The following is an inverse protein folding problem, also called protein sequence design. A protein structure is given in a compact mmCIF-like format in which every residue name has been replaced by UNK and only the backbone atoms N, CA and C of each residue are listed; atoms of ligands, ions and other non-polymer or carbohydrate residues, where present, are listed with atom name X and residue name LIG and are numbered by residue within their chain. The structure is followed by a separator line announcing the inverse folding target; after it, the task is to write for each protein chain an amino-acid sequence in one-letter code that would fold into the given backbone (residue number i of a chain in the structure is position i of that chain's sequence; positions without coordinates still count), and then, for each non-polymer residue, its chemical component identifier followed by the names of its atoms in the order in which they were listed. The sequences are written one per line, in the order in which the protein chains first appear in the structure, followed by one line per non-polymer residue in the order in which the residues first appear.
data_IF_968412796959
#
_entry.id   IF_968412796959
#
_cell.length_a   1.000
_cell.length_b   1.000
_cell.length_c   1.000
_cell.angle_alpha   90.00
_cell.angle_beta   90.00
_cell.angle_gamma   90.00
#
_symmetry.space_group_name_H-M   'P 1'
#
loop_
_entity.id
_entity.type
_entity.pdbx_description
1 polymer ?
#
# COMPACT_ATOMS: atom_id res chain seq x y z
N UNK A 1 79.15 50.48 -15.27
CA UNK A 1 77.80 50.24 -14.75
C UNK A 1 77.00 49.29 -14.56
N UNK A 2 76.68 48.98 -13.52
CA UNK A 2 75.77 47.95 -12.50
C UNK A 2 76.15 46.26 -12.68
N UNK A 3 76.76 45.97 -11.33
CA UNK A 3 76.53 44.53 -10.70
C UNK A 3 75.37 44.06 -11.41
N UNK A 4 75.49 42.75 -11.04
CA UNK A 4 73.82 41.69 -11.16
C UNK A 4 74.86 40.76 -10.46
N UNK A 5 74.40 39.92 -9.05
CA UNK A 5 75.05 38.74 -8.40
C UNK A 5 74.14 37.70 -9.02
N UNK A 6 74.80 36.32 -9.03
CA UNK A 6 74.63 34.87 -9.41
C UNK A 6 73.98 34.76 -7.71
N UNK A 7 72.87 34.14 -7.67
CA UNK A 7 72.16 33.27 -6.76
C UNK A 7 71.38 32.12 -7.29
N UNK A 8 71.77 30.63 -6.44
CA UNK A 8 71.13 29.39 -6.59
C UNK A 8 69.79 29.23 -6.61
N UNK A 9 69.55 27.96 -7.23
CA UNK A 9 68.31 27.23 -7.05
C UNK A 9 67.68 26.76 -5.76
N UNK A 10 66.38 27.65 -5.14
CA UNK A 10 65.72 27.41 -4.08
C UNK A 10 65.26 25.84 -4.63
N UNK A 11 64.77 24.57 -4.20
CA UNK A 11 64.14 24.07 -3.98
C UNK A 11 62.61 24.15 -3.12
N UNK A 12 61.75 24.51 -4.21
CA UNK A 12 60.18 24.90 -3.76
C UNK A 12 59.52 23.28 -3.16
N UNK A 13 59.41 22.87 -1.86
CA UNK A 13 58.68 21.97 -1.73
C UNK A 13 57.42 22.40 -1.46
N UNK A 14 56.64 21.83 -2.39
CA UNK A 14 54.86 21.58 -2.14
C UNK A 14 54.68 20.45 -1.19
N UNK A 15 53.96 21.40 -0.28
CA UNK A 15 53.67 20.93 1.08
C UNK A 15 51.74 20.90 0.33
N UNK A 16 51.47 19.33 -0.09
CA UNK A 16 50.14 19.09 -0.15
C UNK A 16 49.38 19.71 1.36
N UNK A 17 48.72 20.25 1.67
CA UNK A 17 47.59 20.16 2.46
C UNK A 17 46.33 19.45 2.00
N UNK A 18 46.52 18.21 2.71
CA UNK A 18 44.65 17.64 1.99
C UNK A 18 44.27 18.25 3.17
N UNK A 19 43.41 19.04 3.11
CA UNK A 19 41.94 18.98 3.88
C UNK A 19 41.16 18.09 3.64
N UNK A 20 41.07 17.23 4.31
CA UNK A 20 39.91 16.05 4.32
C UNK A 20 38.76 17.04 4.67
N UNK A 21 37.68 17.60 3.54
CA UNK A 21 36.36 17.68 4.41
C UNK A 21 35.61 16.42 3.72
N UNK A 22 35.29 16.05 5.23
CA UNK A 22 34.56 14.62 5.36
C UNK A 22 33.25 15.58 5.25
N UNK A 23 32.41 15.52 3.76
CA UNK A 23 31.31 15.69 3.55
C UNK A 23 30.28 14.34 3.96
N UNK A 24 29.85 14.76 5.38
CA UNK A 24 29.17 13.04 5.92
C UNK A 24 27.49 13.93 5.07
N UNK A 25 27.10 13.37 3.96
CA UNK A 25 25.67 13.49 3.59
C UNK A 25 24.82 12.88 4.25
N UNK A 26 24.31 13.14 5.42
CA UNK A 26 23.12 12.28 5.84
C UNK A 26 21.92 12.91 5.25
N UNK A 27 21.52 12.18 3.99
CA UNK A 27 20.39 11.67 3.52
C UNK A 27 19.51 10.99 4.04
N UNK A 28 19.09 11.35 5.28
CA UNK A 28 18.49 11.07 6.06
C UNK A 28 17.12 11.28 5.00
N UNK A 29 16.43 9.77 4.19
CA UNK A 29 15.33 10.39 4.12
C UNK A 29 14.21 10.28 4.96
N UNK A 30 13.24 11.28 4.90
CA UNK A 30 12.68 11.50 5.58
C UNK A 30 11.41 10.90 5.35
N UNK A 31 11.35 9.83 6.27
CA UNK A 31 9.89 8.86 5.96
C UNK A 31 8.77 9.47 5.94
N UNK A 32 7.70 9.04 5.02
CA UNK A 32 6.19 10.02 4.78
C UNK A 32 5.70 9.80 6.17
N UNK A 33 5.06 11.04 6.45
CA UNK A 33 4.36 11.31 7.65
C UNK A 33 3.24 10.67 7.58
N UNK A 34 2.87 9.39 8.19
CA UNK A 34 1.94 8.49 8.54
C UNK A 34 0.48 8.91 9.33
N UNK A 35 -0.53 9.07 9.29
CA UNK A 35 -1.68 9.49 9.86
C UNK A 35 -2.58 8.05 9.75
N UNK A 36 -3.11 7.98 11.80
CA UNK A 36 -3.96 6.81 12.03
C UNK A 36 -4.97 7.06 12.27
N UNK A 37 -5.72 7.25 12.87
CA UNK A 37 -7.61 7.38 12.99
C UNK A 37 -8.62 6.82 12.55
N UNK A 38 -9.63 7.00 13.52
CA UNK A 38 -11.00 6.92 13.44
C UNK A 38 -11.31 8.04 13.26
N UNK A 39 -13.01 8.09 11.83
CA UNK A 39 -13.41 8.97 12.12
C UNK A 39 -14.66 8.82 11.37
N UNK A 40 -15.65 9.84 11.19
CA UNK A 40 -16.82 9.31 10.19
C UNK A 40 -16.28 9.90 8.71
N UNK A 41 -16.83 9.10 7.74
CA UNK A 41 -16.16 9.35 6.75
C UNK A 41 -17.86 10.73 6.30
N UNK A 42 -16.71 11.33 5.32
CA UNK A 42 -17.60 12.45 4.54
C UNK A 42 -17.81 13.00 3.18
N UNK A 43 -18.76 12.40 2.34
CA UNK A 43 -18.87 12.72 0.79
C UNK A 43 -18.83 14.05 0.57
N UNK A 44 -18.44 14.13 -0.48
CA UNK A 44 -18.13 15.68 -1.65
C UNK A 44 -18.68 15.01 -2.73
N UNK A 45 -19.48 15.73 -3.40
CA UNK A 45 -20.02 15.68 -4.73
C UNK A 45 -18.77 16.36 -5.44
N UNK A 46 -18.93 15.94 -6.86
CA UNK A 46 -17.97 16.54 -7.90
C UNK A 46 -18.28 16.96 -9.18
N UNK A 47 -17.82 18.68 -9.22
CA UNK A 47 -18.17 19.01 -10.68
C UNK A 47 -17.59 18.52 -11.94
N UNK A 48 -17.26 17.18 -11.66
CA UNK A 48 -15.82 16.95 -12.84
C UNK A 48 -16.80 15.70 -13.48
N UNK A 49 -17.89 14.96 -12.90
CA UNK A 49 -18.73 14.30 -13.87
C UNK A 49 -18.48 12.86 -13.79
N UNK A 50 -17.70 12.34 -12.56
CA UNK A 50 -17.20 11.20 -12.41
C UNK A 50 -17.81 10.14 -11.36
N UNK A 51 -17.84 9.16 -11.57
CA UNK A 51 -18.35 7.52 -11.25
C UNK A 51 -18.11 7.35 -9.52
N UNK A 52 -17.70 8.55 -8.79
CA UNK A 52 -17.82 8.33 -7.20
C UNK A 52 -16.90 9.85 -6.82
N UNK A 53 -17.74 10.65 -6.21
CA UNK A 53 -17.26 11.75 -5.23
C UNK A 53 -15.90 11.74 -4.67
N UNK A 54 -15.84 12.89 -4.37
CA UNK A 54 -14.40 12.56 -2.74
C UNK A 54 -15.49 12.11 -1.71
N UNK A 55 -14.12 11.42 -1.06
CA UNK A 55 -14.29 10.70 -0.05
C UNK A 55 -13.35 11.63 1.30
N UNK A 56 -13.85 11.95 2.23
CA UNK A 56 -13.25 12.92 3.10
C UNK A 56 -13.23 12.24 4.53
N UNK A 57 -12.46 12.73 5.46
CA UNK A 57 -12.77 12.75 6.91
C UNK A 57 -11.92 13.48 7.87
N UNK A 58 -12.51 13.86 8.67
CA UNK A 58 -11.74 14.56 9.92
C UNK A 58 -11.08 14.10 10.28
N UNK A 59 -10.12 13.69 10.97
CA UNK A 59 -9.62 13.70 12.21
C UNK A 59 -10.00 14.33 13.35
N UNK A 60 -10.61 13.41 14.30
CA UNK A 60 -11.32 14.09 15.34
C UNK A 60 -10.52 14.64 16.75
N UNK A 61 -8.94 14.56 16.32
CA UNK A 61 -7.97 14.94 17.64
C UNK A 61 -7.27 16.20 17.03
N UNK A 62 -7.10 16.31 15.54
CA UNK A 62 -6.63 17.65 14.88
C UNK A 62 -7.14 18.65 14.43
N UNK A 63 -8.71 17.93 14.44
CA UNK A 63 -9.69 18.99 13.33
C UNK A 63 -9.39 19.04 11.77
N UNK A 64 -7.89 18.11 11.12
CA UNK A 64 -7.46 18.42 9.83
C UNK A 64 -8.26 17.45 8.90
N UNK A 65 -8.87 17.74 7.96
CA UNK A 65 -9.52 17.13 6.78
C UNK A 65 -8.80 16.53 5.81
N UNK A 66 -8.64 14.91 5.66
CA UNK A 66 -8.19 14.34 4.88
C UNK A 66 -8.78 13.70 3.89
N UNK A 67 -7.98 13.71 2.73
CA UNK A 67 -8.67 12.72 1.19
C UNK A 67 -8.68 11.46 0.99
N UNK A 68 -9.33 10.59 1.81
CA UNK A 68 -9.37 9.29 1.58
C UNK A 68 -9.73 8.54 0.23
N UNK A 69 -10.00 9.33 -0.77
CA UNK A 69 -10.47 9.14 -1.81
C UNK A 69 -9.54 7.78 -2.46
N UNK A 70 -8.65 8.02 -2.27
CA UNK A 70 -7.01 7.21 -3.42
C UNK A 70 -7.39 5.60 -2.65
N UNK A 71 -8.06 5.50 -1.65
CA UNK A 71 -8.69 3.88 -1.07
C UNK A 71 -9.10 2.91 -1.68
N UNK A 72 -8.71 1.66 -1.45
CA UNK A 72 -9.06 0.74 -2.42
C UNK A 72 -10.41 0.15 -2.11
N UNK A 73 -11.00 0.12 -0.86
CA UNK A 73 -12.40 0.09 -0.51
C UNK A 73 -12.47 1.11 -0.46
N UNK A 74 -14.24 2.00 -0.76
CA UNK A 74 -14.61 3.09 -0.11
C UNK A 74 -15.25 2.98 1.07
N UNK A 75 -15.05 4.46 1.82
CA UNK A 75 -16.30 4.42 2.85
C UNK A 75 -17.90 4.01 2.78
N UNK A 76 -18.39 3.76 3.58
CA UNK A 76 -19.98 3.21 4.13
C UNK A 76 -20.37 4.99 4.61
N UNK A 77 -20.92 5.69 3.98
CA UNK A 77 -22.00 6.34 4.40
C UNK A 77 -22.33 6.08 5.87
N UNK A 78 -21.77 6.65 6.83
CA UNK A 78 -23.16 6.67 8.36
C UNK A 78 -22.35 5.60 8.84
N UNK A 79 -21.16 5.30 8.64
CA UNK A 79 -20.50 3.76 9.31
C UNK A 79 -19.23 4.59 9.69
N UNK A 80 -18.30 4.36 11.06
CA UNK A 80 -16.75 4.95 11.09
C UNK A 80 -15.89 4.25 10.24
N UNK A 81 -14.70 4.80 9.89
CA UNK A 81 -13.89 3.77 9.51
C UNK A 81 -12.44 4.63 9.89
N UNK A 82 -11.73 3.74 10.07
CA UNK A 82 -10.41 3.53 10.03
C UNK A 82 -9.41 3.81 9.26
N UNK A 83 -8.68 4.67 9.29
CA UNK A 83 -7.84 5.58 8.16
C UNK A 83 -6.21 5.45 8.95
N UNK A 84 -5.48 4.51 7.91
CA UNK A 84 -4.32 4.07 7.96
C UNK A 84 -3.70 5.12 6.72
N UNK A 85 -2.91 6.39 6.73
CA UNK A 85 -1.98 6.53 5.21
C UNK A 85 -0.94 7.54 5.13
N UNK A 86 -0.13 7.82 4.18
CA UNK A 86 0.75 8.36 4.43
C UNK A 86 -0.17 9.92 3.67
N UNK A 87 1.12 10.95 4.50
CA UNK A 87 0.57 12.34 3.45
C UNK A 87 1.85 12.04 2.85
N UNK A 88 0.75 12.80 1.26
CA UNK A 88 1.10 13.27 -0.03
C UNK A 88 1.72 14.41 -0.16
N UNK A 89 2.74 14.87 -0.87
CA UNK A 89 3.49 15.97 -1.08
C UNK A 89 2.53 16.25 -2.53
N UNK A 90 1.22 15.50 -3.08
CA UNK A 90 0.78 16.32 -4.06
C UNK A 90 0.00 17.31 -4.07
N UNK A 91 -0.43 18.37 -4.56
CA UNK A 91 -1.62 19.51 -4.89
C UNK A 91 -2.83 19.28 -4.04
N UNK A 92 -2.52 19.74 -2.56
CA UNK A 92 -4.03 19.73 -1.61
C UNK A 92 -5.40 19.61 -2.43
N UNK A 93 -5.44 20.99 -3.43
CA UNK A 93 -6.39 21.48 -4.09
C UNK A 93 -7.41 20.02 -4.55
N UNK A 94 -6.76 19.30 -4.64
CA UNK A 94 -7.99 17.80 -4.89
C UNK A 94 -8.76 17.49 -3.63
N UNK A 95 -10.21 17.22 -3.90
CA UNK A 95 -11.39 17.31 -2.85
C UNK A 95 -11.41 18.04 -1.78
N UNK A 96 -10.30 18.49 -1.82
CA UNK A 96 -10.12 20.08 -0.92
C UNK A 96 -9.96 19.16 0.47
N UNK A 97 -9.18 18.29 0.81
CA UNK A 97 -8.47 18.04 2.33
C UNK A 97 -7.16 17.61 1.79
N UNK A 98 -6.41 17.47 3.15
CA UNK A 98 -4.47 16.61 2.94
C UNK A 98 -4.73 15.58 2.29
N UNK A 99 -4.14 15.65 1.06
CA UNK A 99 -3.95 13.73 0.42
C UNK A 99 -3.65 12.96 1.29
N UNK A 100 -4.72 11.86 1.35
CA UNK A 100 -3.11 10.51 2.14
C UNK A 100 -3.34 9.85 0.81
N UNK A 101 -2.41 9.58 0.68
CA UNK A 101 -1.84 8.17 -0.71
C UNK A 101 -0.31 8.03 -0.33
N UNK A 102 0.11 6.84 -0.31
CA UNK A 102 -1.63 5.50 -0.38
C UNK A 102 -2.07 5.43 0.88
N UNK A 103 -3.40 5.12 1.25
CA UNK A 103 -4.03 5.03 2.17
C UNK A 103 -5.10 3.95 1.77
N UNK A 104 -5.12 3.26 3.01
CA UNK A 104 -6.17 2.08 3.69
C UNK A 104 -7.18 2.55 4.66
N UNK A 105 -8.49 2.31 4.15
CA UNK A 105 -9.38 2.21 4.73
C UNK A 105 -10.53 1.16 5.15
N UNK A 106 -10.77 1.21 6.41
CA UNK A 106 -11.44 -0.15 6.95
C UNK A 106 -12.08 0.17 7.55
N UNK A 107 -13.66 -0.46 6.96
CA UNK A 107 -15.16 0.31 7.45
C UNK A 107 -15.45 -0.45 8.85
N UNK A 108 -15.95 0.31 10.21
CA UNK A 108 -15.81 -0.30 11.07
C UNK A 108 -17.51 -0.19 11.24
N UNK A 109 -17.83 -1.20 12.12
CA UNK A 109 -19.33 -1.51 12.26
C UNK A 109 -19.74 -0.31 12.83
N UNK A 110 -19.29 0.40 13.94
CA UNK A 110 -19.89 1.59 14.54
C UNK A 110 -20.23 2.59 13.58
N UNK A 111 -21.61 2.76 13.94
CA UNK A 111 -22.67 3.56 13.07
C UNK A 111 -22.15 5.30 13.29
N UNK A 112 -22.25 6.37 12.57
CA UNK A 112 -22.01 7.23 12.59
C UNK A 112 -22.65 8.16 11.76
N UNK A 113 -23.03 9.48 12.00
CA UNK A 113 -23.90 10.50 11.39
C UNK A 113 -23.15 10.46 9.71
N UNK A 114 -24.28 10.03 9.01
CA UNK A 114 -23.53 10.69 7.34
C UNK A 114 -23.50 12.04 7.05
N UNK A 115 -22.79 12.49 6.09
CA UNK A 115 -22.56 14.03 6.06
C UNK A 115 -21.98 13.68 4.25
N UNK A 116 -23.06 14.45 3.56
CA UNK A 116 -23.14 14.72 2.30
C UNK A 116 -22.72 16.06 2.02
N UNK A 117 -21.79 16.74 1.37
CA UNK A 117 -21.66 18.28 1.38
C UNK A 117 -20.99 18.22 -0.59
N UNK A 118 -21.72 19.49 -0.67
CA UNK A 118 -21.67 19.91 -2.20
C UNK A 118 -20.40 19.94 -2.62
N UNK A 119 -20.14 20.00 -3.70
CA UNK A 119 -18.56 20.53 -4.55
C UNK A 119 -17.76 21.11 -3.58
N UNK A 120 -18.26 22.95 -3.73
CA UNK A 120 -17.61 23.63 -3.31
C UNK A 120 -16.23 24.17 -4.17
N UNK A 121 -16.57 23.79 -5.79
CA UNK A 121 -15.16 24.34 -6.57
C UNK A 121 -14.37 23.40 -6.32
N UNK A 122 -14.10 22.06 -5.63
CA UNK A 122 -12.86 21.33 -5.06
C UNK A 122 -13.26 20.21 -6.75
N UNK A 123 -12.01 20.40 -7.48
CA UNK A 123 -11.83 19.34 -8.52
C UNK A 123 -11.86 17.91 -7.80
N UNK A 124 -12.46 17.36 -8.40
CA UNK A 124 -12.76 15.63 -7.95
C UNK A 124 -10.95 14.98 -8.88
N UNK A 125 -10.83 13.71 -7.96
CA UNK A 125 -10.00 12.90 -8.72
C UNK A 125 -10.79 12.53 -10.23
N UNK A 126 -9.21 12.71 -10.89
CA UNK A 126 -9.65 12.10 -12.45
C UNK A 126 -9.08 10.67 -12.36
N UNK A 127 -10.14 9.97 -13.02
CA UNK A 127 -10.17 8.52 -13.06
C UNK A 127 -8.32 8.38 -13.94
N UNK A 128 -7.95 7.68 -13.39
CA UNK A 128 -6.68 6.61 -14.29
C UNK A 128 -6.85 5.62 -14.56
N UNK A 129 -6.81 4.85 -15.70
CA UNK A 129 -6.69 3.45 -15.71
C UNK A 129 -5.11 2.85 -15.71
N UNK A 130 -5.63 2.21 -14.33
CA UNK A 130 -4.41 0.98 -13.54
C UNK A 130 -3.33 0.70 -14.77
N UNK A 131 -2.67 0.59 -14.44
CA UNK A 131 -1.19 0.01 -15.44
C UNK A 131 -1.67 -1.46 -15.56
N UNK A 132 -2.00 -1.98 -14.48
CA UNK A 132 -2.20 -3.35 -14.50
C UNK A 132 -3.89 -3.36 -13.85
N UNK A 133 -4.68 -4.18 -15.68
CA UNK A 133 -6.10 -4.33 -15.36
C UNK A 133 -6.07 -5.92 -15.70
N UNK A 134 -7.39 -6.22 -14.85
CA UNK A 134 -7.78 -7.49 -15.71
C UNK A 134 -8.20 -7.33 -16.77
N UNK A 135 -7.50 -8.62 -18.17
CA UNK A 135 -8.33 -8.70 -19.18
C UNK A 135 -9.42 -9.01 -19.37
N UNK A 136 -10.16 -8.68 -20.38
CA UNK A 136 -11.47 -9.82 -20.33
C UNK A 136 -11.54 -11.37 -20.47
N UNK A 137 -12.47 -12.29 -20.05
CA UNK A 137 -12.53 -13.33 -19.93
C UNK A 137 -12.65 -14.47 -21.56
N UNK A 138 -12.49 -13.70 -22.32
CA UNK A 138 -12.84 -13.63 -23.89
C UNK A 138 -11.21 -13.43 -24.25
N UNK A 139 -10.18 -13.23 -23.56
CA UNK A 139 -8.95 -12.66 -24.15
C UNK A 139 -7.99 -14.06 -23.79
N UNK A 140 -7.18 -14.77 -24.59
CA UNK A 140 -6.75 -15.82 -24.09
C UNK A 140 -5.41 -15.19 -23.62
N UNK A 141 -5.05 -16.34 -22.15
CA UNK A 141 -3.99 -15.70 -21.15
C UNK A 141 -2.66 -16.10 -22.25
N UNK A 142 -2.08 -15.29 -22.00
CA UNK A 142 -0.01 -15.95 -22.18
C UNK A 142 0.43 -16.33 -21.04
N UNK A 143 0.69 -17.41 -20.76
CA UNK A 143 1.52 -17.81 -19.78
C UNK A 143 3.21 -17.42 -19.44
N UNK A 144 3.67 -17.08 -18.29
CA UNK A 144 5.22 -17.13 -18.08
C UNK A 144 5.81 -18.23 -18.55
N UNK A 145 7.30 -17.58 -19.25
CA UNK A 145 7.97 -18.56 -19.75
C UNK A 145 8.39 -19.10 -18.79
N UNK A 146 9.16 -20.26 -18.92
CA UNK A 146 10.73 -21.23 -18.25
C UNK A 146 12.20 -20.12 -18.31
N UNK A 147 12.57 -19.84 -17.44
CA UNK A 147 12.99 -20.44 -16.40
C UNK A 147 12.07 -20.62 -15.01
N UNK A 148 11.48 -21.22 -14.34
CA UNK A 148 10.60 -20.69 -13.14
C UNK A 148 11.67 -21.13 -11.76
N UNK A 149 11.20 -19.99 -11.21
CA UNK A 149 11.92 -19.97 -10.09
C UNK A 149 10.88 -19.79 -9.07
N UNK A 150 11.11 -20.04 -7.26
CA UNK A 150 10.46 -19.72 -6.39
C UNK A 150 10.01 -18.56 -6.47
N UNK A 151 8.44 -18.14 -6.39
CA UNK A 151 7.57 -17.09 -6.58
C UNK A 151 6.59 -16.47 -5.18
N UNK A 152 6.66 -15.12 -4.78
CA UNK A 152 5.81 -15.19 -4.00
C UNK A 152 4.65 -13.65 -4.29
N UNK A 153 3.36 -14.00 -4.02
CA UNK A 153 2.58 -12.12 -3.93
C UNK A 153 1.76 -12.32 -3.33
N UNK A 154 1.74 -10.88 -2.86
CA UNK A 154 1.20 -10.53 -1.64
C UNK A 154 -0.27 -9.91 -1.57
N UNK A 155 -1.08 -9.73 -1.09
CA UNK A 155 -2.46 -9.40 -1.33
C UNK A 155 -2.79 -8.96 0.03
N UNK A 156 -3.03 -7.19 0.06
CA UNK A 156 -3.27 -6.48 1.50
C UNK A 156 -4.84 -6.24 1.79
N UNK A 157 -5.49 -6.73 2.83
CA UNK A 157 -6.94 -6.72 3.25
C UNK A 157 -7.12 -5.44 4.43
N UNK A 158 -8.20 -4.92 4.29
CA UNK A 158 -9.02 -3.80 5.44
C UNK A 158 -9.06 -4.62 6.55
N UNK A 159 -8.89 -4.04 7.81
CA UNK A 159 -9.31 -4.72 9.02
C UNK A 159 -10.37 -5.29 9.07
N UNK A 160 -10.61 -6.97 9.26
CA UNK A 160 -11.50 -7.41 10.03
C UNK A 160 -12.22 -7.94 8.30
N UNK A 161 -11.83 -7.96 7.33
CA UNK A 161 -12.03 -8.10 5.61
C UNK A 161 -11.60 -9.27 5.64
N UNK A 162 -12.21 -10.35 4.54
CA UNK A 162 -11.68 -10.88 3.73
C UNK A 162 -12.10 -10.84 2.40
N UNK A 163 -12.38 -9.42 2.06
CA UNK A 163 -12.96 -9.41 0.55
C UNK A 163 -11.62 -8.93 -0.08
N UNK A 164 -11.42 -9.44 -1.43
CA UNK A 164 -10.90 -9.26 -2.59
C UNK A 164 -11.57 -8.31 -3.32
N UNK A 165 -10.64 -7.01 -3.31
CA UNK A 165 -10.95 -5.78 -4.04
C UNK A 165 -10.97 -6.11 -5.74
N UNK A 166 -12.04 -5.87 -6.12
CA UNK A 166 -11.61 -5.56 -7.31
C UNK A 166 -10.82 -4.76 -8.55
N UNK A 167 -9.89 -5.67 -9.36
CA UNK A 167 -8.54 -4.75 -10.00
C UNK A 167 -7.72 -4.43 -8.99
N UNK A 168 -7.81 -4.70 -8.01
CA UNK A 168 -6.29 -5.33 -7.42
C UNK A 168 -6.06 -6.54 -7.16
N UNK A 169 -6.86 -6.62 -6.17
CA UNK A 169 -6.44 -8.32 -5.90
C UNK A 169 -6.83 -9.69 -7.13
N UNK A 170 -7.47 -9.34 -7.54
CA UNK A 170 -7.77 -10.06 -8.88
C UNK A 170 -6.55 -9.94 -10.34
N UNK A 171 -5.76 -8.67 -10.17
CA UNK A 171 -4.73 -8.79 -10.72
C UNK A 171 -4.19 -9.51 -10.19
N UNK A 172 -3.72 -9.01 -9.30
CA UNK A 172 -2.34 -10.35 -8.16
C UNK A 172 -2.82 -11.89 -8.15
N UNK A 173 -4.33 -12.40 -8.26
CA UNK A 173 -4.50 -13.51 -8.13
C UNK A 173 -4.27 -13.99 -9.76
N UNK A 174 -4.68 -13.20 -10.56
CA UNK A 174 -4.58 -14.14 -11.93
C UNK A 174 -3.21 -14.30 -12.24
N UNK A 175 -1.66 -13.23 -11.93
CA UNK A 175 -0.90 -13.41 -12.07
C UNK A 175 0.07 -14.84 -11.01
N UNK A 176 -0.60 -14.81 -9.94
CA UNK A 176 -0.07 -16.00 -9.46
C UNK A 176 -0.86 -17.72 -9.96
N UNK A 177 -1.91 -17.35 -11.02
CA UNK A 177 -2.37 -18.64 -11.52
C UNK A 177 -2.21 -18.99 -12.71
N UNK A 178 -1.52 -17.59 -13.20
CA UNK A 178 -1.08 -18.15 -14.37
C UNK A 178 0.70 -18.26 -14.85
N UNK A 179 1.18 -18.18 -13.35
CA UNK A 179 2.36 -18.41 -12.76
C UNK A 179 2.06 -20.25 -12.55
N UNK A 180 1.09 -20.23 -11.64
CA UNK A 180 0.94 -21.86 -11.25
C UNK A 180 0.89 -22.85 -12.68
N UNK A 181 0.49 -22.17 -13.35
CA UNK A 181 -0.21 -23.11 -14.94
C UNK A 181 0.63 -23.58 -15.58
N UNK A 182 1.57 -22.39 -15.70
CA UNK A 182 2.67 -22.53 -16.27
C UNK A 182 4.27 -23.45 -15.48
N UNK A 183 3.96 -23.16 -14.04
CA UNK A 183 5.59 -23.90 -13.79
C UNK A 183 4.82 -25.37 -13.11
N UNK A 184 3.77 -25.72 -12.90
CA UNK A 184 2.53 -26.62 -12.82
C UNK A 184 3.60 -27.49 -11.50
N UNK A 185 3.43 -26.25 -10.21
CA UNK A 185 4.62 -26.81 -8.95
C UNK A 185 3.93 -27.85 -8.15
N UNK A 186 5.17 -28.22 -7.36
CA UNK A 186 4.43 -29.65 -6.56
C UNK A 186 3.71 -28.68 -4.83
N UNK A 187 3.42 -27.71 -4.98
CA UNK A 187 3.18 -27.05 -4.00
C UNK A 187 2.62 -25.40 -3.85
N UNK A 188 1.96 -24.96 -3.76
CA UNK A 188 1.38 -23.31 -3.56
C UNK A 188 1.08 -23.24 -1.93
N UNK A 189 1.22 -22.59 -1.26
CA UNK A 189 1.26 -22.33 -0.39
C UNK A 189 0.19 -20.52 -0.14
N UNK A 190 -0.78 -20.53 0.55
CA UNK A 190 -1.43 -19.49 0.82
C UNK A 190 -1.69 -19.61 2.34
N UNK A 191 -0.66 -17.95 3.04
CA UNK A 191 -0.12 -17.84 3.51
C UNK A 191 -1.43 -16.83 4.37
N UNK A 192 -2.39 -16.74 5.20
CA UNK A 192 -3.29 -15.22 5.71
C UNK A 192 -2.74 -15.19 7.27
N UNK A 193 -2.71 -13.65 7.06
CA UNK A 193 -2.05 -12.87 8.38
C UNK A 193 -3.61 -12.19 9.05
N UNK A 194 -3.50 -12.02 10.21
CA UNK A 194 -4.10 -10.94 10.78
C UNK A 194 -2.84 -10.54 12.25
N UNK A 195 -3.66 -9.35 12.28
CA UNK A 195 -3.24 -7.74 13.22
C UNK A 195 -4.02 -8.48 14.50
N UNK A 196 -3.76 -9.44 15.43
CA UNK A 196 -4.22 -9.73 16.12
C UNK A 196 -3.49 -9.05 17.77
N UNK A 197 -2.16 -8.25 17.64
CA UNK A 197 -2.14 -7.21 18.61
C UNK A 197 -2.87 -6.51 18.34
N UNK A 198 -3.29 -6.27 20.15
CA UNK A 198 -4.14 -4.76 19.84
C UNK A 198 -2.92 -3.75 19.52
N UNK A 199 -3.36 -2.58 19.11
CA UNK A 199 -2.87 -0.98 19.25
C UNK A 199 -3.91 -0.13 19.82
N UNK A 200 -3.75 0.87 20.05
CA UNK A 200 -4.54 2.22 21.10
C UNK A 200 -4.72 3.23 19.47
N UNK A 201 -6.26 3.59 18.71
CA UNK A 201 -6.29 4.13 17.74
C UNK A 201 -7.57 4.93 18.21
N UNK A 202 -7.24 6.47 18.06
CA UNK A 202 -8.32 7.26 18.69
C UNK A 202 -8.87 7.37 20.04
N UNK A 203 -8.21 6.30 20.68
CA UNK A 203 -8.81 5.86 22.37
C UNK A 203 -9.68 4.62 22.00
N UNK A 204 -9.31 4.13 21.06
CA UNK A 204 -9.82 2.46 21.07
C UNK A 204 -8.70 1.40 20.68
N UNK A 205 -9.11 0.50 21.34
CA UNK A 205 -8.47 -1.10 20.88
C UNK A 205 -9.04 -1.32 19.67
N UNK A 206 -7.48 -1.45 18.62
CA UNK A 206 -8.20 -2.33 17.25
C UNK A 206 -6.94 -3.58 17.69
N UNK A 207 -8.00 -4.52 17.04
CA UNK A 207 -7.30 -5.80 16.73
C UNK A 207 -8.02 -6.63 15.72
N UNK A 208 -7.37 -7.78 15.36
CA UNK A 208 -8.40 -8.95 14.13
C UNK A 208 -8.65 -10.10 15.69
N UNK A 209 -9.42 -10.40 15.20
CA UNK A 209 -9.30 -12.29 15.53
C UNK A 209 -8.86 -12.90 14.63
N UNK A 210 -8.06 -13.97 14.83
CA UNK A 210 -7.39 -14.86 14.09
C UNK A 210 -8.02 -15.91 12.81
N UNK A 211 -9.04 -15.56 13.10
CA UNK A 211 -10.39 -16.03 12.27
C UNK A 211 -10.16 -15.59 10.99
N UNK A 212 -10.10 -14.28 10.87
CA UNK A 212 -9.92 -13.45 9.89
C UNK A 212 -9.05 -13.64 9.05
N UNK A 213 -7.57 -14.03 9.39
CA UNK A 213 -6.49 -14.70 8.85
C UNK A 213 -6.83 -15.77 8.02
N UNK A 214 -7.10 -16.86 8.77
CA UNK A 214 -8.12 -17.95 7.75
C UNK A 214 -8.81 -17.94 6.82
N UNK A 215 -9.86 -17.26 6.86
CA UNK A 215 -11.07 -17.05 6.01
C UNK A 215 -10.96 -15.78 4.47
N UNK A 216 -9.62 -15.28 4.46
CA UNK A 216 -8.32 -14.69 4.11
C UNK A 216 -7.83 -16.07 2.76
N UNK A 217 -7.20 -16.68 4.03
CA UNK A 217 -6.44 -17.78 3.00
C UNK A 217 -7.36 -18.72 2.37
N UNK A 218 -9.00 -19.10 2.93
CA UNK A 218 -9.61 -19.64 2.37
C UNK A 218 -10.49 -19.07 0.84
N UNK A 219 -10.70 -17.77 0.98
CA UNK A 219 -11.04 -17.08 0.08
C UNK A 219 -10.12 -16.87 -1.21
N UNK A 220 -8.90 -16.73 -1.17
CA UNK A 220 -7.89 -16.70 -2.49
C UNK A 220 -7.76 -17.99 -2.63
N UNK A 221 -7.73 -18.96 -1.62
CA UNK A 221 -7.54 -20.51 -2.29
C UNK A 221 -8.99 -20.84 -3.32
N UNK A 222 -10.34 -20.57 -2.40
CA UNK A 222 -11.28 -20.62 -3.78
C UNK A 222 -11.49 -19.99 -4.88
N UNK A 223 -10.18 -18.58 -5.03
CA UNK A 223 -10.09 -17.81 -6.21
C UNK A 223 -9.26 -19.24 -6.73
N UNK A 224 -8.56 -19.03 -6.34
CA UNK A 224 -7.50 -20.34 -7.30
C UNK A 224 -8.70 -21.43 -7.88
N UNK A 225 -9.08 -22.06 -7.20
CA UNK A 225 -10.17 -23.36 -7.50
C UNK A 225 -10.56 -22.94 -8.22
N UNK A 226 -11.56 -21.59 -8.17
CA UNK A 226 -12.32 -21.56 -9.23
C UNK A 226 -11.76 -20.82 -11.03
N UNK A 227 -10.67 -20.81 -10.93
CA UNK A 227 -9.42 -20.06 -12.03
C UNK A 227 -8.87 -21.60 -12.46
N UNK A 228 -9.39 -22.76 -11.79
CA UNK A 228 -8.67 -24.16 -12.19
C UNK A 228 -7.91 -24.61 -11.93
N UNK A 229 -7.46 -24.18 -10.62
CA UNK A 229 -6.03 -24.54 -10.04
C UNK A 229 -6.82 -26.05 -9.26
N UNK A 230 -5.84 -27.21 -8.85
CA UNK A 230 -5.64 -28.29 -8.44
C UNK A 230 -5.72 -28.35 -7.29
N UNK A 231 -6.85 -28.33 -6.13
CA UNK A 231 -6.59 -28.73 -4.85
C UNK A 231 -5.42 -29.48 -3.89
N UNK A 232 -4.94 -30.46 -5.20
CA UNK A 232 -3.91 -31.10 -4.42
C UNK A 232 -2.66 -30.42 -4.24
N UNK A 233 -2.79 -29.17 -4.79
CA UNK A 233 -1.42 -28.35 -5.15
C UNK A 233 -1.24 -27.34 -3.77
N UNK A 234 -2.80 -27.23 -3.31
CA UNK A 234 -3.04 -25.90 -2.84
C UNK A 234 -2.74 -26.12 -0.51
N UNK A 235 -2.11 -25.65 -0.06
CA UNK A 235 -1.61 -25.87 0.92
C UNK A 235 -2.27 -24.06 1.68
N UNK A 236 -2.80 -24.65 2.89
CA UNK A 236 -3.45 -23.02 3.63
C UNK A 236 -2.90 -23.09 4.72
N UNK A 237 -2.24 -22.42 5.43
CA UNK A 237 -1.56 -22.08 6.50
C UNK A 237 -2.30 -20.18 7.37
N UNK A 238 -2.24 -20.67 8.21
CA UNK A 238 -3.30 -18.86 8.87
C UNK A 238 -2.02 -18.41 10.08
N UNK A 239 -1.87 -17.48 10.55
CA UNK A 239 -0.95 -17.14 11.75
C UNK A 239 -1.18 -15.71 12.45
N UNK A 240 -1.38 -15.27 13.09
CA UNK A 240 -1.96 -13.90 14.48
C UNK A 240 0.15 -13.13 14.25
N UNK A 241 -0.10 -12.03 14.64
CA UNK A 241 0.96 -11.45 15.39
C UNK A 241 2.25 -11.54 14.11
N UNK A 242 2.01 -11.56 12.78
CA UNK A 242 2.85 -11.63 11.48
C UNK A 242 3.36 -10.05 11.50
N UNK A 243 4.94 -10.39 12.21
CA UNK A 243 6.20 -9.22 11.48
C UNK A 243 5.17 -8.41 10.00
N UNK A 244 6.05 -6.88 9.81
CA UNK A 244 5.26 -6.30 8.53
C UNK A 244 6.02 -7.22 7.66
N UNK A 245 5.15 -7.41 6.33
CA UNK A 245 5.73 -7.44 5.04
C UNK A 245 6.61 -6.47 4.46
N UNK A 246 7.37 -6.68 3.87
CA UNK A 246 7.94 -5.76 2.66
C UNK A 246 6.67 -5.52 1.98
N UNK A 247 5.73 -4.41 2.53
CA UNK A 247 4.90 -3.55 1.86
C UNK A 247 5.16 -2.74 0.93
N UNK A 248 5.36 -2.63 -0.20
CA UNK A 248 5.76 -1.35 -1.30
C UNK A 248 5.03 -0.17 -0.49
N UNK A 249 3.69 0.10 0.15
CA UNK A 249 3.47 1.22 0.24
C UNK A 249 3.53 2.02 1.57
N UNK A 250 4.39 1.16 2.53
CA UNK A 250 4.75 2.12 3.84
C UNK A 250 4.30 2.28 4.57
N UNK A 251 2.69 1.56 4.70
CA UNK A 251 1.79 1.84 5.68
C UNK A 251 1.90 0.25 6.42
N UNK A 252 3.06 0.39 7.48
CA UNK A 252 3.37 -1.29 8.27
C UNK A 252 2.37 -1.80 8.61
N UNK A 253 1.30 -0.80 9.79
CA UNK A 253 0.55 -1.78 10.33
C UNK A 253 -0.51 -2.49 9.48
N UNK A 254 -1.49 -1.49 8.38
CA UNK A 254 -1.65 -2.10 7.07
C UNK A 254 -0.96 -3.54 6.87
N UNK A 255 0.05 -3.62 6.33
CA UNK A 255 0.62 -4.98 6.03
C UNK A 255 0.89 -5.91 6.72
N UNK A 256 0.04 -5.87 8.01
CA UNK A 256 -0.10 -7.05 8.62
C UNK A 256 -1.03 -7.51 8.60
N UNK A 257 -2.40 -7.47 7.60
CA UNK A 257 -3.75 -7.91 7.14
C UNK A 257 -3.18 -8.31 5.74
N UNK A 258 -3.02 -9.62 5.97
CA UNK A 258 -2.28 -10.03 4.20
C UNK A 258 -2.21 -11.57 4.06
N UNK A 259 -2.54 -11.64 2.78
CA UNK A 259 -2.27 -13.02 2.41
C UNK A 259 -0.92 -13.09 1.43
N UNK A 260 -0.21 -13.73 1.80
CA UNK A 260 0.86 -14.39 1.50
C UNK A 260 0.81 -15.98 0.16
N UNK A 261 1.08 -16.02 -1.02
CA UNK A 261 0.97 -17.25 -1.88
C UNK A 261 2.37 -17.00 -2.57
N UNK A 262 3.29 -18.31 -1.75
CA UNK A 262 4.03 -19.19 -2.68
C UNK A 262 3.70 -19.85 -3.39
N UNK A 263 4.98 -20.26 -4.70
CA UNK A 263 4.57 -21.01 -5.68
C UNK A 263 5.77 -21.20 -5.67
N UNK A 264 6.35 -22.89 -5.74
CA UNK A 264 7.11 -23.24 -5.62
C UNK A 264 7.36 -24.20 -6.64
N UNK A 265 8.15 -24.55 -7.79
CA UNK A 265 8.01 -24.71 -9.21
C UNK A 265 8.53 -26.29 -9.36
#
# INVERSE_FOLDING_TARGET
MTNRPSFSPLRIVTLLVLCNVAMADENKAVQPQVERFIGCPVYRDTDAGRKSGCWLVDDPSTGTRYDVTAGRLKPILGQMILVEGAVSQQDPKLCGGVILEPVSVSVLPQACKPYLIPAEGHPGRRFALPANVMQPSSVPRVLPPPPYEPREYTILFELNSDFLVYQYSETIIESAVLYTRASKPRRVLISGYAATHPIEISGQSIREDIAIARARAEMVAEAFRRLGVSTSALKLEWKGDAGTAHADDGLTEAARRRVEIRIEP
#
